data_IF_267422027986
#
_entry.id   IF_267422027986
#
_cell.length_a   1.000
_cell.length_b   1.000
_cell.length_c   1.000
_cell.angle_alpha   90.00
_cell.angle_beta   90.00
_cell.angle_gamma   90.00
#
_symmetry.space_group_name_H-M   'P 1'
#
loop_
_entity.id
_entity.type
_entity.pdbx_description
1 polymer ?
#
# COMPACT_ATOMS: atom_id res chain seq x y z
N UNK A 1 -12.01 -4.89 19.53
CA UNK A 1 -11.04 -5.30 18.02
C UNK A 1 -11.48 -4.16 16.81
N UNK A 2 -12.09 -3.31 16.91
CA UNK A 2 -12.13 -1.93 16.38
C UNK A 2 -12.22 -0.92 17.31
N UNK A 3 -12.41 -0.98 18.03
CA UNK A 3 -12.19 0.38 19.33
C UNK A 3 -11.05 0.04 19.73
N UNK A 4 -10.14 -1.01 20.17
CA UNK A 4 -8.78 -1.28 20.47
C UNK A 4 -7.75 -0.53 19.91
N UNK A 5 -8.15 -0.21 18.72
CA UNK A 5 -7.25 0.25 16.94
C UNK A 5 -7.69 2.06 17.18
N UNK A 6 -9.23 2.43 17.35
CA UNK A 6 -9.47 3.58 17.72
C UNK A 6 -8.35 4.56 18.47
N UNK A 7 -8.18 3.55 19.77
CA UNK A 7 -6.70 3.65 20.95
C UNK A 7 -5.56 3.27 20.58
N UNK A 8 -4.78 2.96 19.86
CA UNK A 8 -3.94 2.40 19.09
C UNK A 8 -3.17 3.39 18.51
N UNK A 9 -1.83 4.44 18.93
CA UNK A 9 -0.89 5.06 18.14
C UNK A 9 -0.83 4.67 16.74
N UNK A 10 -1.67 4.88 15.69
CA UNK A 10 -1.61 3.92 14.32
C UNK A 10 -1.33 5.59 13.17
N UNK A 11 -0.44 5.56 12.46
CA UNK A 11 -0.42 6.09 11.05
C UNK A 11 -0.78 5.47 10.39
N UNK A 12 -1.94 6.11 9.52
CA UNK A 12 -2.41 5.19 8.02
C UNK A 12 -2.27 6.40 6.93
N UNK A 13 -1.83 5.35 5.86
CA UNK A 13 -1.24 6.18 4.41
C UNK A 13 -2.19 5.71 3.54
N UNK A 14 -2.55 6.60 2.78
CA UNK A 14 -3.80 5.95 1.28
C UNK A 14 -2.94 6.56 -0.29
N UNK A 15 -3.13 5.63 -0.43
CA UNK A 15 -2.60 5.96 -2.18
C UNK A 15 -3.90 5.58 -2.82
N UNK A 16 -4.91 6.95 -3.55
CA UNK A 16 -5.62 6.64 -4.57
C UNK A 16 -5.15 7.02 -5.76
N UNK A 17 -5.80 5.91 -6.88
CA UNK A 17 -4.75 5.82 -8.07
C UNK A 17 -5.87 6.36 -9.41
N UNK A 18 -5.57 7.55 -9.89
CA UNK A 18 -6.54 8.11 -10.81
C UNK A 18 -6.07 7.26 -12.21
N UNK A 19 -6.84 6.26 -12.70
CA UNK A 19 -6.45 5.56 -14.25
C UNK A 19 -6.83 6.14 -15.00
N UNK A 20 -7.82 6.74 -15.39
CA UNK A 20 -7.93 7.87 -16.34
C UNK A 20 -8.62 7.13 -17.64
N UNK A 21 -9.79 5.88 -17.15
CA UNK A 21 -10.49 4.65 -17.94
C UNK A 21 -9.22 3.62 -18.82
N UNK A 22 -7.97 3.54 -17.76
CA UNK A 22 -7.42 2.65 -18.66
C UNK A 22 -7.27 1.68 -17.56
N UNK A 23 -7.01 0.54 -18.08
CA UNK A 23 -6.95 -0.95 -17.24
C UNK A 23 -5.50 -0.65 -16.42
N UNK A 24 -5.01 -0.74 -15.18
CA UNK A 24 -3.44 -1.32 -14.86
C UNK A 24 -3.52 -2.83 -15.18
N UNK A 25 -3.00 -3.65 -15.67
CA UNK A 25 -2.43 -4.57 -15.69
C UNK A 25 -2.27 -5.37 -14.39
N UNK A 26 -2.75 -6.26 -13.99
CA UNK A 26 -2.55 -7.00 -12.74
C UNK A 26 -1.48 -8.05 -12.65
N UNK A 27 -0.06 -7.06 -12.56
CA UNK A 27 1.21 -7.63 -12.85
C UNK A 27 2.29 -7.79 -11.41
N UNK A 28 3.33 -8.34 -11.11
CA UNK A 28 4.11 -8.59 -10.32
C UNK A 28 4.60 -7.01 -10.02
N UNK A 29 4.86 -6.35 -11.31
CA UNK A 29 5.44 -5.38 -11.63
C UNK A 29 4.67 -4.34 -11.19
N UNK A 30 3.58 -4.23 -11.42
CA UNK A 30 2.82 -2.70 -11.39
C UNK A 30 2.32 -2.97 -9.99
N UNK A 31 2.32 -3.56 -9.21
CA UNK A 31 1.47 -4.23 -7.79
C UNK A 31 3.21 -4.05 -6.97
N UNK A 32 3.96 -3.82 -7.35
CA UNK A 32 5.58 -3.66 -6.78
C UNK A 32 5.32 -2.10 -6.55
N UNK A 33 5.36 -1.39 -7.71
CA UNK A 33 4.97 0.06 -7.93
C UNK A 33 4.27 0.90 -7.40
N UNK A 34 3.20 0.15 -7.01
CA UNK A 34 1.86 0.82 -5.96
C UNK A 34 2.34 0.96 -4.77
N UNK A 35 2.71 -0.82 -4.05
CA UNK A 35 3.53 -0.80 -2.92
C UNK A 35 5.05 0.58 -2.67
N UNK A 36 5.92 0.06 -3.60
CA UNK A 36 6.91 1.45 -3.61
C UNK A 36 5.69 2.86 -3.15
N UNK A 37 5.44 3.13 -4.29
CA UNK A 37 4.69 4.46 -4.11
C UNK A 37 3.80 4.65 -2.39
N UNK A 38 3.31 3.73 -2.36
CA UNK A 38 2.50 4.19 -1.06
C UNK A 38 4.10 4.12 0.35
N UNK A 39 4.87 2.94 0.22
CA UNK A 39 5.84 3.04 1.26
C UNK A 39 6.62 4.17 1.13
N UNK A 40 7.05 4.80 0.02
CA UNK A 40 7.67 6.14 0.02
C UNK A 40 7.11 7.48 0.75
N UNK A 41 5.69 7.20 1.27
CA UNK A 41 5.05 8.39 2.03
C UNK A 41 5.90 8.15 3.41
N UNK A 42 6.48 6.96 4.14
CA UNK A 42 6.54 6.62 4.80
C UNK A 42 7.96 6.04 5.57
N UNK A 43 9.06 5.98 4.68
CA UNK A 43 10.35 5.12 4.43
C UNK A 43 11.34 5.84 4.96
N UNK A 44 11.01 7.11 5.17
CA UNK A 44 11.96 8.09 5.63
C UNK A 44 12.08 8.36 6.71
N UNK A 45 11.00 7.99 7.79
CA UNK A 45 10.44 7.99 9.04
C UNK A 45 10.37 6.84 9.78
N UNK A 46 10.44 5.47 9.08
CA UNK A 46 10.09 4.51 9.67
C UNK A 46 11.09 3.38 8.60
N UNK A 47 12.84 3.61 9.14
CA UNK A 47 13.64 2.79 8.35
C UNK A 47 13.62 1.41 8.54
N UNK A 48 13.08 0.74 9.41
CA UNK A 48 12.97 -0.32 9.89
C UNK A 48 11.84 -0.77 9.54
N UNK A 49 11.29 -2.01 8.64
CA UNK A 49 9.78 -2.37 8.26
C UNK A 49 9.47 -3.57 8.39
N UNK A 50 8.79 -3.84 9.25
CA UNK A 50 8.11 -5.29 8.53
C UNK A 50 7.03 -5.10 8.21
N UNK A 51 7.06 -5.59 6.69
CA UNK A 51 5.99 -5.39 6.07
C UNK A 51 4.96 -6.53 5.85
N UNK A 52 3.72 -5.68 6.22
CA UNK A 52 2.75 -7.31 5.30
C UNK A 52 1.76 -7.46 4.47
N UNK A 53 2.05 -7.89 3.17
CA UNK A 53 1.27 -7.59 2.38
C UNK A 53 -0.13 -8.79 1.79
N UNK A 54 -1.11 -8.67 1.74
CA UNK A 54 -1.92 -9.46 1.24
C UNK A 54 -1.43 -10.41 0.13
N UNK A 55 -1.81 -11.54 0.40
CA UNK A 55 -1.41 -12.91 -1.13
C UNK A 55 -2.39 -12.69 -1.87
N UNK A 56 -1.96 -11.69 -2.54
CA UNK A 56 -2.72 -11.26 -3.96
C UNK A 56 -2.08 -12.34 -5.27
N UNK A 57 -0.74 -12.29 -5.23
CA UNK A 57 0.17 -13.69 -6.34
C UNK A 57 0.90 -14.82 -5.18
N UNK A 58 0.27 -16.33 -5.65
CA UNK A 58 0.39 -17.59 -5.38
C UNK A 58 1.66 -18.06 -5.92
N UNK A 59 1.92 -17.46 -7.23
CA UNK A 59 3.25 -18.27 -7.62
C UNK A 59 4.61 -17.15 -7.27
N UNK A 60 5.11 -18.61 -6.44
CA UNK A 60 6.50 -18.31 -5.95
C UNK A 60 7.62 -17.65 -6.87
N UNK A 61 7.50 -17.33 -8.43
CA UNK A 61 8.14 -16.68 -8.98
C UNK A 61 7.46 -15.05 -9.22
N UNK A 62 6.11 -15.19 -9.27
CA UNK A 62 5.75 -13.73 -8.77
C UNK A 62 5.93 -13.03 -7.62
N UNK A 63 5.65 -13.87 -6.42
CA UNK A 63 6.08 -13.60 -4.99
C UNK A 63 7.92 -12.85 -5.12
N UNK A 64 8.65 -13.99 -5.62
CA UNK A 64 10.28 -13.17 -6.14
C UNK A 64 10.34 -11.94 -6.67
N UNK A 65 9.35 -11.90 -7.67
CA UNK A 65 9.57 -10.57 -8.50
C UNK A 65 9.07 -9.44 -7.62
N UNK A 66 8.24 -9.39 -6.97
CA UNK A 66 7.38 -8.39 -6.62
C UNK A 66 8.72 -7.84 -4.94
N UNK A 67 8.78 -9.31 -4.15
CA UNK A 67 9.71 -8.71 -3.52
C UNK A 67 11.20 -8.04 -3.70
N UNK A 68 11.52 -8.34 -4.72
CA UNK A 68 12.94 -8.00 -5.44
C UNK A 68 13.03 -6.61 -6.19
N UNK A 69 11.41 -5.95 -6.54
CA UNK A 69 11.35 -4.90 -6.95
C UNK A 69 11.17 -3.97 -5.76
N UNK A 70 10.48 -4.57 -4.65
CA UNK A 70 10.32 -3.37 -3.19
C UNK A 70 11.80 -2.89 -2.71
N UNK A 71 12.83 -4.33 -2.28
CA UNK A 71 14.21 -4.95 -2.02
C UNK A 71 14.89 -3.81 -2.72
N UNK A 72 15.02 -4.00 -4.11
CA UNK A 72 15.40 -2.38 -4.84
C UNK A 72 15.10 -0.70 -4.54
N UNK A 73 14.15 -1.12 -4.27
CA UNK A 73 14.13 0.63 -3.72
C UNK A 73 13.92 1.25 -2.34
N UNK A 74 14.23 -0.29 -1.31
CA UNK A 74 14.29 0.13 -0.30
C UNK A 74 15.43 1.08 0.04
N UNK A 75 15.52 1.66 0.97
CA UNK A 75 16.54 2.65 1.48
C UNK A 75 18.27 1.85 2.16
N UNK A 76 19.18 2.18 1.97
CA UNK A 76 20.19 1.62 2.17
C UNK A 76 20.24 1.11 3.44
N UNK A 77 20.08 2.48 4.53
CA UNK A 77 20.09 2.68 5.88
C UNK A 77 19.53 2.53 6.47
N UNK A 78 18.52 1.17 6.06
CA UNK A 78 16.82 0.49 6.96
C UNK A 78 16.86 -0.91 6.64
N UNK A 79 16.33 -1.08 7.45
CA UNK A 79 15.96 -2.90 7.30
C UNK A 79 14.33 -2.99 6.90
N UNK A 80 14.06 -4.03 6.08
CA UNK A 80 13.19 -4.82 5.36
C UNK A 80 12.60 -5.93 5.15
N UNK A 81 11.75 -6.38 6.27
CA UNK A 81 11.07 -7.56 5.93
C UNK A 81 9.88 -7.72 5.13
N UNK A 82 9.51 -8.89 4.03
CA UNK A 82 8.48 -8.62 3.82
C UNK A 82 8.14 -9.78 4.00
N UNK A 83 6.68 -10.21 4.30
CA UNK A 83 5.49 -11.56 4.19
C UNK A 83 4.22 -11.38 3.77
N UNK A 84 4.02 -12.57 2.60
CA UNK A 84 2.94 -12.30 2.02
C UNK A 84 2.07 -13.44 2.89
N UNK A 85 0.98 -12.75 3.42
CA UNK A 85 -0.26 -13.36 4.50
C UNK A 85 -1.43 -13.18 3.72
N UNK A 86 -2.45 -14.24 4.27
CA UNK A 86 -3.54 -14.69 3.39
C UNK A 86 -4.45 -13.49 4.73
N UNK A 87 -5.35 -12.33 3.81
CA UNK A 87 -6.60 -11.64 4.05
C UNK A 87 -7.03 -12.36 5.19
N UNK A 88 -8.21 -13.60 5.08
CA UNK A 88 -8.61 -14.11 6.00
C UNK A 88 -8.08 -14.81 7.03
N UNK A 89 -6.61 -14.39 7.22
CA UNK A 89 -6.18 -15.05 8.75
C UNK A 89 -5.15 -13.67 9.24
N UNK A 90 -5.16 -12.63 8.68
CA UNK A 90 -4.19 -11.59 8.98
C UNK A 90 -4.99 -10.30 9.65
N UNK A 91 -5.02 -10.03 11.08
CA UNK A 91 -6.01 -8.62 11.42
C UNK A 91 -5.19 -7.22 10.41
N UNK A 92 -3.90 -7.62 10.43
CA UNK A 92 -3.50 -6.02 9.66
C UNK A 92 -3.63 -6.38 8.11
N UNK A 93 -3.64 -7.05 7.29
CA UNK A 93 -4.25 -6.88 5.38
C UNK A 93 -5.81 -6.47 5.80
N UNK A 94 -6.49 -7.14 6.95
CA UNK A 94 -7.95 -6.44 7.18
C UNK A 94 -8.00 -5.61 7.14
N UNK A 95 -7.03 -4.81 8.00
CA UNK A 95 -7.25 -3.62 8.90
C UNK A 95 -6.88 -2.44 7.25
N UNK A 96 -6.11 -2.71 6.24
CA UNK A 96 -5.49 -2.33 5.22
C UNK A 96 -6.87 -2.34 4.45
N UNK A 97 -7.38 -3.63 3.87
CA UNK A 97 -8.56 -3.54 3.46
C UNK A 97 -9.90 -2.89 3.55
N UNK A 98 -10.01 -2.69 4.65
CA UNK A 98 -10.96 -2.01 5.61
C UNK A 98 -10.53 -0.60 5.22
N UNK A 99 -9.40 -0.05 5.46
CA UNK A 99 -8.89 1.26 5.44
C UNK A 99 -9.14 2.24 4.31
N UNK A 100 -8.83 0.86 3.03
CA UNK A 100 -9.02 1.19 1.62
C UNK A 100 -10.08 1.67 0.93
N UNK A 101 -11.26 0.04 1.57
CA UNK A 101 -12.76 0.86 1.77
C UNK A 101 -13.28 2.06 2.00
N UNK A 102 -12.98 2.27 3.12
CA UNK A 102 -13.69 3.83 3.90
C UNK A 102 -13.19 4.50 3.36
N UNK A 103 -11.86 4.75 2.46
CA UNK A 103 -11.35 6.18 1.48
C UNK A 103 -12.03 5.67 0.12
N UNK A 104 -12.24 4.60 -0.32
CA UNK A 104 -12.97 4.46 -1.50
C UNK A 104 -14.24 4.77 -1.32
N UNK A 105 -14.93 4.42 -0.52
CA UNK A 105 -16.16 5.05 -0.56
C UNK A 105 -16.73 6.22 0.12
N UNK A 106 -15.62 7.10 0.52
CA UNK A 106 -16.01 8.28 0.69
C UNK A 106 -15.56 9.19 -0.78
N UNK A 107 -15.05 8.93 -1.34
CA UNK A 107 -14.94 9.67 -2.72
C UNK A 107 -16.48 9.00 -3.80
N UNK A 108 -17.02 7.79 -3.30
CA UNK A 108 -17.77 7.67 -4.29
C UNK A 108 -19.71 7.85 -3.75
N UNK A 109 -19.66 7.66 -2.84
CA UNK A 109 -21.10 7.71 -2.14
C UNK A 109 -21.39 8.55 -0.91
N UNK A 110 -20.33 9.38 -0.94
CA UNK A 110 -20.32 10.23 0.61
C UNK A 110 -20.08 9.62 1.57
N UNK A 111 -19.72 8.55 2.28
CA UNK A 111 -20.00 7.50 3.47
C UNK A 111 -18.75 8.33 4.43
N UNK A 112 -19.39 8.67 5.76
CA UNK A 112 -18.61 9.18 6.71
C UNK A 112 -17.64 8.46 7.48
N UNK A 113 -17.97 7.16 7.10
CA UNK A 113 -17.02 5.88 7.44
C UNK A 113 -15.41 6.64 7.54
N UNK A 114 -14.82 7.07 6.63
CA UNK A 114 -13.50 7.92 6.39
C UNK A 114 -13.17 8.87 7.60
N UNK A 115 -14.60 9.48 8.48
CA UNK A 115 -14.09 10.17 9.14
C UNK A 115 -13.72 9.90 10.78
N UNK A 116 -14.23 8.52 10.50
CA UNK A 116 -13.20 7.94 11.82
C UNK A 116 -11.72 7.71 11.63
N UNK A 117 -10.96 7.75 10.54
CA UNK A 117 -9.60 7.04 10.71
C UNK A 117 -9.05 8.75 9.96
N UNK A 118 -9.75 9.49 9.59
CA UNK A 118 -9.22 10.79 9.02
C UNK A 118 -8.27 11.52 10.02
N UNK A 119 -8.41 11.82 10.73
CA UNK A 119 -7.20 12.63 12.19
C UNK A 119 -5.75 11.85 12.02
N UNK A 120 -5.95 10.33 11.32
CA UNK A 120 -4.49 9.95 11.23
C UNK A 120 -4.86 9.36 9.83
N UNK A 121 -5.09 10.24 8.83
CA UNK A 121 -4.85 9.69 7.61
C UNK A 121 -4.21 10.21 6.75
N UNK A 122 -2.83 10.35 6.16
CA UNK A 122 -2.26 11.02 5.48
C UNK A 122 -2.78 10.06 3.97
N UNK A 123 -3.22 10.73 2.98
CA UNK A 123 -4.17 10.48 1.85
C UNK A 123 -3.20 10.86 0.98
N UNK A 124 -3.00 10.67 0.01
CA UNK A 124 -2.00 11.05 -1.32
C UNK A 124 -3.20 10.67 -3.04
N UNK A 125 -3.78 11.48 -3.81
CA UNK A 125 -4.43 10.95 -5.12
C UNK A 125 -3.28 11.63 -5.98
N UNK A 126 -3.20 10.38 -6.92
CA UNK A 126 -1.96 10.48 -8.11
C UNK A 126 -2.77 9.46 -9.59
N UNK A 127 -2.28 10.26 -10.75
CA UNK A 127 -2.32 9.56 -11.81
C UNK A 127 -1.22 8.87 -12.38
N UNK A 128 -2.53 7.31 -12.35
CA UNK A 128 -1.51 5.84 -12.65
C UNK A 128 -0.12 6.34 -13.69
N UNK A 129 -0.19 7.21 -14.76
CA UNK A 129 1.02 7.55 -15.53
C UNK A 129 2.22 7.73 -15.10
N UNK A 130 1.54 8.82 -13.96
CA UNK A 130 3.18 9.69 -13.47
C UNK A 130 3.69 8.67 -12.54
N UNK A 131 3.11 7.92 -11.52
CA UNK A 131 3.22 6.79 -10.94
C UNK A 131 4.46 6.19 -11.68
N UNK A 132 3.88 5.44 -12.55
CA UNK A 132 4.43 4.66 -13.50
C UNK A 132 5.79 4.74 -13.92
N UNK A 133 5.77 6.57 -14.36
CA UNK A 133 7.01 7.39 -15.17
C UNK A 133 7.68 7.22 -13.85
N UNK A 134 7.55 7.56 -12.66
CA UNK A 134 8.19 7.90 -11.93
C UNK A 134 9.18 6.96 -11.09
N UNK A 135 8.61 5.73 -11.44
CA UNK A 135 9.23 4.24 -10.94
C UNK A 135 10.27 3.78 -11.99
N UNK A 136 9.46 3.61 -12.87
CA UNK A 136 10.14 2.91 -14.21
C UNK A 136 11.68 3.73 -14.74
N UNK A 137 11.80 4.96 -14.34
CA UNK A 137 13.21 5.79 -14.19
C UNK A 137 13.96 5.53 -13.43
N UNK A 138 13.22 5.12 -11.90
CA UNK A 138 14.59 4.42 -10.96
C UNK A 138 14.62 3.39 -10.92
N UNK A 139 14.14 2.38 -11.98
CA UNK A 139 14.46 1.03 -12.05
C UNK A 139 15.41 0.85 -13.02
N UNK A 140 15.78 1.93 -13.86
CA UNK A 140 17.37 2.01 -14.79
C UNK A 140 18.02 2.26 -14.12
#
# INVERSE_FOLDING_TARGET
MLADMAQADVEIFALTVRKERRRIEDTPEHYAILVCELLSMCWNTHLNVALSLDRHFTSSLQIAAVNTSIYHQWPRQGLLSITHVDSQRSPLVQLADFVAGSVYSSYKANDQMVGLIEPRLEAVVEDWPHIKARWMHRWQ
#
